data_IF_457956008356
#
_entry.id   IF_457956008356
#
_cell.length_a   1.000
_cell.length_b   1.000
_cell.length_c   1.000
_cell.angle_alpha   90.00
_cell.angle_beta   90.00
_cell.angle_gamma   90.00
#
_symmetry.space_group_name_H-M   'P 1'
#
loop_
_entity.id
_entity.type
_entity.pdbx_description
1 polymer ?
#
# COMPACT_ATOMS: atom_id res chain seq x y z
N UNK A 1 -4.07 -5.99 25.23
CA UNK A 1 -4.46 -5.52 23.78
C UNK A 1 -5.27 -4.47 23.46
N UNK A 2 -4.86 -3.27 22.79
CA UNK A 2 -6.11 -2.45 22.76
C UNK A 2 -7.16 -2.69 21.66
N UNK A 3 -8.33 -2.83 22.04
CA UNK A 3 -9.31 -2.73 20.49
C UNK A 3 -8.89 -2.31 19.04
N UNK A 4 -8.95 -3.14 18.06
CA UNK A 4 -8.73 -2.82 16.60
C UNK A 4 -9.06 -1.13 16.54
N UNK A 5 -8.65 -0.29 15.62
CA UNK A 5 -8.70 1.37 15.47
C UNK A 5 -9.66 0.82 14.48
N UNK A 6 -10.21 -0.16 13.53
CA UNK A 6 -11.06 -0.20 12.32
C UNK A 6 -12.08 0.32 12.73
N UNK A 7 -13.01 0.62 12.06
CA UNK A 7 -14.52 0.59 11.51
C UNK A 7 -15.60 -0.12 10.61
N UNK A 8 -14.78 -1.39 11.14
CA UNK A 8 -15.56 -2.52 10.35
C UNK A 8 -16.89 -3.51 10.89
N UNK A 9 -17.09 -4.48 10.14
CA UNK A 9 -18.23 -5.48 10.54
C UNK A 9 -17.34 -6.29 11.28
N UNK A 10 -17.55 -7.29 12.45
CA UNK A 10 -16.87 -8.25 12.48
C UNK A 10 -16.40 -9.28 11.77
N UNK A 11 -17.45 -9.70 10.59
CA UNK A 11 -16.76 -9.86 9.63
C UNK A 11 -15.61 -9.77 8.27
N UNK A 12 -15.23 -8.54 8.46
CA UNK A 12 -14.29 -7.89 7.89
C UNK A 12 -13.03 -8.00 8.74
N UNK A 13 -13.13 -8.01 10.15
CA UNK A 13 -12.15 -8.24 11.91
C UNK A 13 -12.03 -9.06 11.46
N UNK A 14 -12.77 -10.39 11.04
CA UNK A 14 -12.52 -11.72 11.03
C UNK A 14 -11.68 -12.06 9.57
N UNK A 15 -12.44 -11.74 8.32
CA UNK A 15 -11.70 -11.80 6.95
C UNK A 15 -10.08 -11.66 7.03
N UNK A 16 -9.94 -10.04 7.60
CA UNK A 16 -8.59 -9.41 8.03
C UNK A 16 -7.91 -10.61 8.56
N UNK A 17 -8.27 -10.82 9.38
CA UNK A 17 -7.42 -11.72 10.48
C UNK A 17 -6.71 -13.16 10.26
N UNK A 18 -7.76 -13.66 9.53
CA UNK A 18 -7.22 -15.20 8.53
C UNK A 18 -6.64 -14.65 7.71
N UNK A 19 -6.74 -13.35 6.44
CA UNK A 19 -5.66 -13.18 5.33
C UNK A 19 -4.20 -12.95 5.86
N UNK A 20 -4.28 -12.03 7.02
CA UNK A 20 -2.82 -12.04 7.89
C UNK A 20 -2.24 -13.30 8.42
N UNK A 21 -3.17 -14.29 9.07
CA UNK A 21 -2.79 -15.38 9.47
C UNK A 21 -2.27 -16.42 8.39
N UNK A 22 -2.94 -16.49 6.87
CA UNK A 22 -2.31 -16.98 5.84
C UNK A 22 -0.60 -16.52 5.26
N UNK A 23 -0.70 -14.43 5.71
CA UNK A 23 0.28 -14.30 5.08
C UNK A 23 2.04 -14.66 6.24
N UNK A 24 1.20 -14.77 7.17
CA UNK A 24 2.45 -14.80 8.57
C UNK A 24 2.92 -16.06 8.13
N UNK A 25 2.02 -16.84 7.67
CA UNK A 25 2.55 -18.68 7.72
C UNK A 25 3.20 -18.87 6.10
N UNK A 26 2.55 -18.38 5.43
CA UNK A 26 3.51 -18.59 4.29
C UNK A 26 4.36 -17.76 4.41
N UNK A 27 4.88 -16.44 4.54
CA UNK A 27 6.07 -15.04 4.66
C UNK A 27 6.94 -16.62 5.82
N UNK A 28 6.65 -17.23 6.69
CA UNK A 28 7.85 -17.82 8.07
C UNK A 28 7.99 -19.14 6.66
N UNK A 29 7.78 -19.49 5.57
CA UNK A 29 8.33 -20.68 4.56
C UNK A 29 9.37 -19.94 3.59
N UNK A 30 9.65 -18.90 2.92
CA UNK A 30 10.22 -18.04 2.52
C UNK A 30 11.79 -17.69 2.89
N UNK A 31 12.76 -18.75 1.83
CA UNK A 31 14.18 -18.33 2.11
C UNK A 31 15.04 -17.04 1.26
N UNK A 32 14.09 -15.62 2.61
CA UNK A 32 14.80 -14.56 1.86
C UNK A 32 16.55 -14.24 1.49
N UNK A 33 17.27 -15.11 2.19
CA UNK A 33 18.31 -15.38 1.77
C UNK A 33 19.18 -15.86 0.88
N UNK A 34 18.29 -16.78 -0.20
CA UNK A 34 18.22 -17.51 -1.11
C UNK A 34 17.63 -16.95 -2.29
N UNK A 35 17.07 -15.70 -2.64
CA UNK A 35 16.19 -15.22 -3.80
C UNK A 35 17.14 -14.51 -4.35
N UNK A 36 17.05 -14.75 -5.71
CA UNK A 36 17.28 -13.87 -6.57
C UNK A 36 17.37 -12.51 -6.85
N UNK A 37 18.04 -11.57 -7.78
CA UNK A 37 17.80 -10.36 -7.28
C UNK A 37 16.38 -10.03 -8.04
N UNK A 38 16.12 -8.66 -6.74
CA UNK A 38 14.32 -8.51 -6.46
C UNK A 38 13.87 -7.96 -9.00
N UNK A 39 12.94 -8.47 -9.13
CA UNK A 39 12.28 -7.98 -10.16
C UNK A 39 12.97 -8.52 -11.62
N UNK A 40 13.89 -9.91 -11.16
CA UNK A 40 13.97 -10.75 -12.11
C UNK A 40 13.09 -11.54 -12.52
N UNK A 41 13.12 -12.04 -13.84
CA UNK A 41 11.95 -13.27 -14.02
C UNK A 41 12.17 -14.31 -13.04
N UNK A 42 13.43 -14.87 -12.72
CA UNK A 42 13.13 -15.76 -12.19
C UNK A 42 12.62 -15.62 -10.35
N UNK A 43 13.19 -14.16 -9.81
CA UNK A 43 12.43 -13.73 -8.85
C UNK A 43 11.18 -13.98 -8.68
N UNK A 44 10.45 -12.87 -9.38
CA UNK A 44 9.06 -12.97 -10.06
C UNK A 44 8.15 -14.31 -10.31
N UNK A 45 8.93 -15.42 -10.65
CA UNK A 45 7.96 -16.81 -11.33
C UNK A 45 8.26 -17.50 -9.40
N UNK A 46 9.27 -17.19 -8.73
CA UNK A 46 9.38 -17.75 -7.49
C UNK A 46 8.14 -16.83 -6.15
N UNK A 47 7.98 -15.46 -6.69
CA UNK A 47 7.15 -14.88 -5.45
C UNK A 47 5.28 -14.86 -6.08
N UNK A 48 5.30 -15.43 -7.05
CA UNK A 48 4.03 -15.45 -7.96
C UNK A 48 2.70 -16.29 -6.95
N UNK A 49 3.81 -17.18 -6.45
CA UNK A 49 2.15 -17.85 -5.45
C UNK A 49 2.62 -17.23 -3.88
N UNK A 50 3.57 -16.36 -3.43
CA UNK A 50 3.90 -16.04 -2.43
C UNK A 50 2.98 -15.36 -1.45
N UNK A 51 1.99 -15.58 -0.86
CA UNK A 51 1.19 -15.02 -0.38
C UNK A 51 1.63 -13.95 0.93
N UNK A 52 2.44 -12.41 0.75
CA UNK A 52 3.15 -11.96 1.63
C UNK A 52 1.97 -10.17 1.61
N UNK A 53 1.48 -9.78 2.63
CA UNK A 53 0.89 -8.80 2.67
C UNK A 53 1.55 -7.62 3.63
N UNK A 54 1.31 -6.92 3.83
CA UNK A 54 2.00 -5.36 4.95
C UNK A 54 1.45 -5.71 6.55
N UNK A 55 2.06 -5.52 7.59
CA UNK A 55 1.93 -6.34 8.58
C UNK A 55 0.53 -5.47 9.58
N UNK A 56 -0.17 -6.48 10.11
CA UNK A 56 -1.50 -5.87 10.58
C UNK A 56 -1.35 -4.31 11.07
N UNK A 57 -0.37 -4.57 12.25
CA UNK A 57 0.12 -3.35 12.57
C UNK A 57 0.27 -1.97 12.12
N UNK A 58 1.31 -1.99 10.83
CA UNK A 58 1.37 -1.32 9.70
C UNK A 58 -0.02 -0.93 9.07
N UNK A 59 -0.69 -1.85 8.83
CA UNK A 59 -2.39 -1.67 7.89
C UNK A 59 -3.14 -0.66 9.32
N UNK A 60 -2.61 -0.73 10.32
CA UNK A 60 -3.79 0.00 11.43
C UNK A 60 -3.11 1.27 11.10
N UNK A 61 -1.69 1.34 11.72
CA UNK A 61 -1.40 2.76 11.60
C UNK A 61 -1.86 3.05 10.32
N UNK A 62 -1.34 2.64 9.37
CA UNK A 62 -1.88 3.52 7.71
C UNK A 62 -3.66 3.89 7.99
N UNK A 63 -4.60 3.02 8.06
CA UNK A 63 -5.75 3.08 8.63
C UNK A 63 -6.17 4.52 8.77
N UNK A 64 -5.42 4.76 10.24
CA UNK A 64 -5.06 5.92 11.33
C UNK A 64 -4.59 6.94 10.68
N UNK A 65 -3.56 7.14 9.74
CA UNK A 65 -2.98 8.37 9.11
C UNK A 65 -4.22 9.06 8.03
N UNK A 66 -4.52 7.86 7.16
CA UNK A 66 -5.90 8.38 6.07
C UNK A 66 -7.04 8.95 7.26
N UNK A 67 -7.36 8.54 8.33
CA UNK A 67 -8.84 8.95 9.16
C UNK A 67 -8.03 10.15 9.34
N UNK A 68 -7.02 10.28 9.63
CA UNK A 68 -5.85 11.72 10.39
C UNK A 68 -6.15 13.21 9.07
N UNK A 69 -5.75 12.05 8.02
CA UNK A 69 -5.46 13.38 6.96
C UNK A 69 -6.97 13.63 6.11
N UNK A 70 -7.99 13.16 6.57
CA UNK A 70 -9.52 13.08 5.73
C UNK A 70 -8.99 12.49 3.72
N UNK A 71 -8.14 11.38 4.14
CA UNK A 71 -7.69 11.10 2.69
C UNK A 71 -9.15 11.05 1.70
N UNK A 72 -9.23 10.92 0.59
CA UNK A 72 -10.07 10.42 -0.23
C UNK A 72 -9.47 10.09 -1.89
N UNK A 73 -8.26 9.92 -2.51
CA UNK A 73 -8.05 9.91 -3.32
C UNK A 73 -6.39 9.12 -2.59
N UNK A 74 -5.65 7.24 -2.82
CA UNK A 74 -4.78 6.76 -2.32
C UNK A 74 -4.78 5.95 -3.83
N UNK A 75 -2.90 5.69 -3.51
CA UNK A 75 -2.22 5.37 -4.59
C UNK A 75 -1.56 4.07 -3.89
N UNK A 76 -2.10 2.82 -4.20
CA UNK A 76 -1.23 1.53 -3.47
C UNK A 76 -0.26 0.71 -4.72
N UNK A 77 0.62 0.67 -4.31
CA UNK A 77 2.34 0.46 -5.23
C UNK A 77 2.27 -1.25 -4.60
N UNK A 78 2.14 -1.65 -5.30
CA UNK A 78 1.90 -3.28 -4.92
C UNK A 78 0.69 -3.90 -3.72
N UNK A 79 -0.09 -4.09 -4.81
CA UNK A 79 -1.57 -4.67 -3.97
C UNK A 79 -0.86 -6.34 -3.67
N UNK A 80 -0.62 -7.33 -4.10
CA UNK A 80 -0.42 -8.53 -4.34
C UNK A 80 -1.68 -8.97 -4.29
N UNK A 81 -2.01 -9.98 -2.97
CA UNK A 81 -3.61 -10.08 -2.58
C UNK A 81 -4.49 -9.58 -1.89
N UNK A 82 -4.06 -8.22 -2.07
CA UNK A 82 -5.35 -7.04 -1.57
C UNK A 82 -5.62 -6.68 -0.15
N UNK A 83 -4.77 -7.43 1.30
CA UNK A 83 -5.10 -7.13 1.63
C UNK A 83 -4.98 -5.66 2.89
N UNK A 84 -3.90 -5.12 2.83
CA UNK A 84 -4.10 -3.31 2.97
C UNK A 84 -4.81 -2.70 2.39
N UNK A 85 -4.78 -3.31 0.76
CA UNK A 85 -5.65 -1.95 0.27
C UNK A 85 -7.44 -1.96 0.85
N UNK A 86 -7.72 -3.53 1.61
CA UNK A 86 -9.13 -3.30 2.39
C UNK A 86 -9.17 -2.33 3.49
N UNK A 87 -7.87 -2.17 4.22
CA UNK A 87 -7.61 -1.02 5.22
C UNK A 87 -7.62 0.33 4.61
N UNK A 88 -7.01 0.23 3.55
CA UNK A 88 -6.80 1.86 2.65
C UNK A 88 -8.86 1.92 1.82
N UNK A 89 -9.28 1.13 1.64
CA UNK A 89 -10.90 1.81 1.12
C UNK A 89 -11.70 1.48 2.27
N UNK A 90 -11.78 0.95 3.15
CA UNK A 90 -12.05 1.15 4.28
C UNK A 90 -12.18 2.82 5.10
N UNK A 91 -10.89 3.05 5.10
CA UNK A 91 -10.66 4.92 5.22
C UNK A 91 -11.38 5.13 4.48
N UNK A 92 -11.39 5.60 3.10
CA UNK A 92 -11.47 6.36 2.23
C UNK A 92 -13.39 6.31 2.20
N UNK A 93 -13.83 5.42 2.11
CA UNK A 93 -15.29 5.25 2.56
C UNK A 93 -16.31 5.91 3.91
N UNK A 94 -15.19 5.65 4.47
CA UNK A 94 -15.44 6.43 6.02
C UNK A 94 -15.47 7.59 5.87
N UNK A 95 -14.31 7.79 5.20
CA UNK A 95 -14.19 9.53 5.25
C UNK A 95 -15.08 10.17 4.10
N UNK A 96 -15.41 9.65 3.42
CA UNK A 96 -16.64 10.44 2.41
C UNK A 96 -17.63 10.39 2.94
N UNK A 97 -18.27 9.79 3.83
CA UNK A 97 -19.21 9.54 4.56
C UNK A 97 -19.38 10.56 5.61
N UNK A 98 -18.54 11.10 6.10
CA UNK A 98 -18.34 12.15 7.20
C UNK A 98 -18.35 13.81 6.73
N UNK A 99 -18.25 13.83 5.30
CA UNK A 99 -18.28 15.28 5.11
C UNK A 99 -19.11 15.80 3.83
N UNK A 100 -20.21 14.81 3.71
CA UNK A 100 -21.03 14.97 2.55
C UNK A 100 -20.30 15.20 1.01
N UNK A 101 -19.53 13.98 0.89
CA UNK A 101 -18.52 14.22 0.00
C UNK A 101 -18.96 14.55 -1.57
N UNK A 102 -18.49 15.76 -2.41
CA UNK A 102 -18.63 15.92 -3.68
C UNK A 102 -17.25 15.47 -3.96
N UNK A 103 -16.36 14.46 -3.88
CA UNK A 103 -15.19 14.03 -4.34
C UNK A 103 -15.62 12.32 -3.52
N UNK A 104 -15.82 11.55 -4.84
CA UNK A 104 -15.58 10.42 -4.67
C UNK A 104 -15.12 9.38 -4.31
N UNK A 105 -14.30 8.38 -3.23
CA UNK A 105 -13.58 8.23 -2.57
C UNK A 105 -12.97 7.11 -3.90
N UNK A 106 -11.38 6.94 -3.51
CA UNK A 106 -10.90 5.80 -4.43
C UNK A 106 -9.52 5.34 -4.46
N UNK A 107 -9.68 4.12 -4.26
CA UNK A 107 -8.14 3.63 -4.23
C UNK A 107 -7.72 3.18 -5.27
N UNK A 108 -6.74 3.79 -5.86
CA UNK A 108 -5.48 3.31 -6.92
C UNK A 108 -5.07 2.17 -6.97
N UNK A 109 -4.84 1.07 -6.98
CA UNK A 109 -4.07 -0.36 -6.16
C UNK A 109 -3.66 -0.60 -7.70
N UNK A 110 -2.66 -1.23 -7.50
CA UNK A 110 -1.63 -1.97 -8.28
C UNK A 110 -0.73 -3.10 -8.24
N UNK A 111 -1.24 -4.04 -9.50
CA UNK A 111 -0.82 -5.53 -9.21
C UNK A 111 0.19 -5.84 -10.64
N UNK A 112 0.85 -5.99 -10.87
CA UNK A 112 1.08 -7.12 -11.91
C UNK A 112 0.55 -8.60 -12.38
N UNK A 113 0.68 -9.32 -11.55
CA UNK A 113 0.23 -10.99 -11.94
C UNK A 113 -1.13 -10.98 -11.22
N UNK A 114 -1.60 -11.23 -13.22
CA UNK A 114 -3.37 -11.01 -12.99
C UNK A 114 -3.44 -12.53 -12.16
N UNK A 115 -3.06 -13.49 -12.01
CA UNK A 115 -3.60 -14.42 -10.89
C UNK A 115 -3.60 -13.98 -9.32
N UNK A 116 -2.74 -12.95 -9.05
CA UNK A 116 -2.89 -12.29 -7.53
C UNK A 116 -4.03 -11.07 -7.43
N UNK A 117 -4.14 -10.34 -8.68
CA UNK A 117 -5.12 -9.53 -8.84
C UNK A 117 -6.84 -10.24 -9.17
N UNK A 118 -6.70 -11.20 -9.24
CA UNK A 118 -7.97 -12.33 -8.97
C UNK A 118 -8.47 -12.54 -7.80
N UNK A 119 -7.07 -13.11 -7.12
CA UNK A 119 -7.47 -13.44 -6.09
C UNK A 119 -7.93 -12.13 -4.45
N UNK A 120 -7.01 -10.67 -4.91
CA UNK A 120 -7.28 -9.53 -3.97
C UNK A 120 -8.72 -9.15 -4.17
N UNK A 121 -9.63 -9.41 -5.59
CA UNK A 121 -10.74 -9.17 -6.04
C UNK A 121 -11.42 -9.81 -5.17
N UNK A 122 -11.47 -11.39 -5.07
CA UNK A 122 -12.38 -12.01 -4.16
C UNK A 122 -12.40 -12.16 -2.61
N UNK A 123 -11.01 -11.60 -2.26
CA UNK A 123 -11.21 -11.02 -1.37
C UNK A 123 -11.58 -9.54 -0.80
N UNK A 124 -12.06 -8.44 -1.60
CA UNK A 124 -13.07 -7.44 -1.60
C UNK A 124 -14.11 -7.54 -1.50
N UNK A 125 -14.58 -8.83 -2.38
CA UNK A 125 -16.11 -8.85 -3.14
C UNK A 125 -16.49 -9.91 -1.38
N UNK A 126 -15.49 -10.33 -0.53
CA UNK A 126 -16.06 -11.10 0.63
C UNK A 126 -15.76 -10.22 1.51
N UNK A 127 -15.15 -8.75 1.54
CA UNK A 127 -15.37 -7.95 2.38
C UNK A 127 -17.00 -6.72 2.15
N UNK A 128 -17.58 -6.86 1.22
CA UNK A 128 -18.50 -6.14 1.03
C UNK A 128 -17.88 -5.15 -0.30
N UNK A 129 -19.34 -4.39 -0.50
CA UNK A 129 -19.64 -3.50 -1.69
C UNK A 129 -19.13 -2.00 -1.02
N UNK A 130 -18.71 -1.66 -0.12
CA UNK A 130 -18.18 -0.28 0.71
C UNK A 130 -16.50 -0.79 0.42
N UNK A 131 -16.21 -1.44 0.08
CA UNK A 131 -14.65 -2.07 -0.07
C UNK A 131 -14.55 -2.24 -1.40
N UNK A 132 -15.43 -2.77 -2.11
CA UNK A 132 -15.04 -3.41 -3.66
C UNK A 132 -15.38 -2.03 -4.47
N UNK A 133 -16.07 -1.02 -4.09
CA UNK A 133 -16.83 -0.24 -4.83
C UNK A 133 -16.36 1.15 -4.86
N UNK A 134 -15.14 1.11 -3.96
CA UNK A 134 -13.97 2.50 -3.82
C UNK A 134 -12.53 1.95 -4.73
N UNK A 135 -12.49 0.62 -4.99
CA UNK A 135 -10.68 -0.01 -5.65
C UNK A 135 -10.87 0.25 -7.10
N UNK A 136 -10.25 1.07 -7.69
CA UNK A 136 -9.81 0.75 -8.87
C UNK A 136 -7.95 0.10 -9.07
N UNK A 137 -8.53 -1.88 -9.65
CA UNK A 137 -7.11 -2.19 -9.53
C UNK A 137 -7.12 -1.98 -11.21
N UNK A 138 -5.83 -1.42 -11.18
CA UNK A 138 -5.01 -1.63 -12.29
C UNK A 138 -3.90 -2.63 -12.57
N UNK A 139 -3.79 -3.77 -13.60
CA UNK A 139 -3.32 -4.86 -13.67
C UNK A 139 -2.27 -4.47 -14.88
N UNK A 140 -0.83 -4.74 -14.59
CA UNK A 140 0.14 -4.49 -15.11
C UNK A 140 0.93 -3.78 -14.51
N UNK A 141 2.55 -3.64 -15.46
CA UNK A 141 2.99 -3.18 -14.71
C UNK A 141 2.86 -0.91 -14.30
N UNK A 142 3.53 -0.93 -13.13
CA UNK A 142 2.84 -0.21 -12.77
C UNK A 142 3.56 1.22 -13.05
N UNK A 143 4.79 0.94 -14.11
CA UNK A 143 5.36 2.16 -14.59
C UNK A 143 4.80 2.79 -15.88
N UNK A 144 3.46 1.73 -16.38
CA UNK A 144 2.57 1.90 -17.49
C UNK A 144 1.38 2.58 -17.05
N UNK A 145 0.52 1.79 -15.79
CA UNK A 145 -0.47 2.27 -15.11
C UNK A 145 -0.70 2.95 -14.79
N UNK A 146 0.12 3.28 -13.77
CA UNK A 146 0.21 5.17 -12.95
C UNK A 146 0.54 6.19 -13.52
N UNK A 147 0.30 5.97 -14.82
CA UNK A 147 0.78 7.11 -15.84
C UNK A 147 -0.47 8.02 -16.78
N UNK A 148 -1.65 7.95 -16.07
CA UNK A 148 -2.96 8.81 -16.26
C UNK A 148 -3.90 8.60 -15.06
N UNK A 149 -4.59 9.58 -15.21
CA UNK A 149 -6.22 8.96 -14.49
C UNK A 149 -5.96 9.03 -12.84
N UNK A 150 -4.92 9.98 -12.28
CA UNK A 150 -4.97 9.42 -10.88
C UNK A 150 -5.39 11.06 -10.19
N UNK A 151 -5.47 11.99 -10.74
CA UNK A 151 -6.08 13.02 -10.16
C UNK A 151 -5.39 13.92 -9.07
N UNK A 152 -6.18 14.25 -7.93
CA UNK A 152 -5.46 15.11 -6.78
C UNK A 152 -5.12 13.84 -6.22
N UNK A 153 -3.97 13.46 -5.67
CA UNK A 153 -3.46 12.52 -4.67
C UNK A 153 -3.34 13.15 -3.17
N UNK A 154 -3.77 12.01 -1.93
CA UNK A 154 -3.67 12.53 -0.97
C UNK A 154 -2.54 11.31 -0.06
N UNK A 155 -2.50 10.38 -0.41
CA UNK A 155 -1.68 9.29 0.28
C UNK A 155 -1.38 8.66 -0.89
N UNK A 156 -0.06 7.61 -0.55
CA UNK A 156 0.76 6.61 -1.74
C UNK A 156 1.40 5.59 -0.40
N UNK A 157 0.85 4.60 -0.99
CA UNK A 157 1.66 3.31 0.23
C UNK A 157 2.61 2.51 -1.30
N UNK A 158 3.68 2.90 -0.39
CA UNK A 158 4.96 1.88 -1.29
C UNK A 158 5.48 0.74 -0.01
N UNK A 159 4.72 -0.63 -1.00
CA UNK A 159 4.63 -1.61 -0.01
C UNK A 159 5.03 -2.72 -1.74
N UNK A 160 5.93 -2.17 -2.29
CA UNK A 160 6.54 -2.90 -3.72
C UNK A 160 8.00 -3.30 -3.39
N UNK A 161 8.54 -4.37 -4.18
CA UNK A 161 9.81 -4.57 -4.30
C UNK A 161 10.84 -3.24 -4.58
N UNK A 162 11.74 -2.77 -4.12
CA UNK A 162 12.63 -1.40 -3.97
C UNK A 162 13.33 -0.89 -5.06
N UNK A 163 13.32 -1.48 -6.11
CA UNK A 163 13.56 -0.88 -7.85
C UNK A 163 12.42 -0.13 -7.71
N UNK A 164 10.89 -0.53 -7.71
CA UNK A 164 9.83 0.17 -7.86
C UNK A 164 9.49 0.95 -7.27
N UNK A 165 10.10 1.31 -6.05
CA UNK A 165 9.61 2.62 -4.92
C UNK A 165 10.06 3.81 -5.78
N UNK A 166 10.80 4.57 -5.97
CA UNK A 166 10.87 5.38 -6.09
C UNK A 166 10.32 5.73 -7.68
N UNK A 167 10.62 4.61 -8.95
CA UNK A 167 9.82 5.40 -9.90
C UNK A 167 8.00 5.29 -9.69
N UNK A 168 7.63 4.71 -9.31
CA UNK A 168 6.14 4.97 -8.50
C UNK A 168 5.85 6.09 -7.71
N UNK A 169 7.14 6.32 -6.76
CA UNK A 169 7.13 7.72 -6.32
C UNK A 169 7.03 8.94 -7.34
N UNK A 170 7.83 8.92 -8.18
CA UNK A 170 7.83 9.67 -9.92
C UNK A 170 7.05 9.83 -10.21
N UNK A 171 6.44 9.06 -10.65
CA UNK A 171 4.82 9.12 -11.09
C UNK A 171 3.82 9.48 -10.70
N UNK A 172 3.50 9.12 -9.23
CA UNK A 172 2.49 9.93 -8.30
C UNK A 172 2.62 11.30 -8.05
N UNK A 173 4.04 11.61 -7.89
CA UNK A 173 4.24 12.98 -7.09
C UNK A 173 3.89 14.40 -8.46
N UNK A 174 3.30 14.69 -9.27
CA UNK A 174 2.87 15.89 -9.81
C UNK A 174 1.19 15.44 -9.51
N UNK A 175 0.71 14.51 -8.85
CA UNK A 175 -0.60 15.07 -8.05
C UNK A 175 -0.93 14.68 -6.91
N UNK A 176 -0.09 15.04 -5.93
CA UNK A 176 0.13 14.85 -4.95
C UNK A 176 -0.28 16.42 -4.33
N UNK A 177 -1.20 16.88 -3.63
CA UNK A 177 -1.81 17.78 -2.92
C UNK A 177 -0.69 18.08 -1.35
N UNK A 178 -0.47 19.49 -1.37
CA UNK A 178 0.46 20.13 -0.35
C UNK A 178 -0.04 18.98 1.12
N UNK A 179 0.88 18.55 1.59
CA UNK A 179 0.74 18.04 3.11
C UNK A 179 0.04 16.35 2.63
N UNK A 180 0.02 15.91 1.23
CA UNK A 180 0.17 14.02 0.72
C UNK A 180 1.02 13.35 2.04
N UNK A 181 0.81 12.44 2.46
CA UNK A 181 1.81 11.33 3.34
C UNK A 181 1.76 10.28 2.58
N UNK A 182 3.17 10.04 2.18
CA UNK A 182 3.97 8.83 1.51
C UNK A 182 4.36 7.37 2.83
N UNK A 183 3.85 6.32 2.39
CA UNK A 183 4.57 5.39 3.99
C UNK A 183 5.33 4.20 2.85
N UNK A 184 6.33 4.17 2.98
CA UNK A 184 7.19 3.11 2.58
C UNK A 184 7.53 1.81 3.39
N UNK A 185 7.37 0.95 3.56
CA UNK A 185 7.55 -0.63 4.12
C UNK A 185 8.75 -0.86 4.40
N UNK A 186 9.50 -1.45 4.52
CA UNK A 186 10.83 -2.56 4.69
C UNK A 186 11.88 -1.19 4.91
N UNK A 187 11.78 0.06 5.31
CA UNK A 187 12.94 1.04 5.09
C UNK A 187 13.92 0.93 5.52
N UNK A 188 14.06 0.00 6.59
CA UNK A 188 15.33 -0.44 7.30
C UNK A 188 15.88 -1.97 7.18
N UNK A 189 14.75 -2.38 6.94
CA UNK A 189 15.61 -4.48 6.38
C UNK A 189 16.36 -4.22 5.60
N UNK A 190 15.74 -3.21 3.91
CA UNK A 190 16.10 -3.47 2.51
C UNK A 190 16.84 -1.75 2.35
N UNK A 191 17.43 -0.87 3.57
CA UNK A 191 17.65 -0.24 3.58
C UNK A 191 18.78 0.11 2.56
N UNK A 192 19.79 -0.85 2.30
CA UNK A 192 20.62 -0.82 1.11
C UNK A 192 20.28 -0.37 0.12
N UNK A 193 19.03 -1.59 -0.43
CA UNK A 193 18.39 -1.11 -1.60
C UNK A 193 16.76 0.17 -1.85
N UNK A 194 17.40 1.18 -0.77
CA UNK A 194 16.51 2.22 -1.22
C UNK A 194 17.05 3.61 -1.21
N UNK A 195 18.34 3.20 -1.45
CA UNK A 195 19.23 5.07 -1.53
C UNK A 195 18.97 5.54 -2.35
N UNK A 196 18.23 5.21 -3.81
CA UNK A 196 18.18 6.03 -4.75
C UNK A 196 16.91 6.71 -4.21
N UNK A 197 15.84 6.19 -3.46
CA UNK A 197 14.74 6.69 -3.48
C UNK A 197 15.06 7.57 -2.00
N UNK A 198 16.01 7.47 -0.39
CA UNK A 198 15.99 8.33 0.27
C UNK A 198 16.93 9.68 -0.19
N UNK A 199 17.74 9.58 -1.12
CA UNK A 199 18.49 10.50 -1.86
C UNK A 199 17.68 11.44 -2.48
N UNK A 200 16.55 10.55 -3.40
CA UNK A 200 15.71 11.88 -4.07
C UNK A 200 14.71 12.62 -2.82
N UNK A 201 14.22 11.90 -1.73
CA UNK A 201 13.60 12.55 -0.79
C UNK A 201 14.16 13.54 0.07
N UNK A 202 15.39 12.97 0.49
CA UNK A 202 15.99 13.74 1.54
C UNK A 202 16.93 15.15 0.82
N UNK A 203 16.73 14.97 -0.48
CA UNK A 203 17.88 16.38 -1.37
C UNK A 203 17.01 17.60 -0.23
N UNK A 204 18.44 18.54 -0.82
CA UNK A 204 17.55 19.86 -0.42
C UNK A 204 16.23 20.50 -1.75
N UNK A 205 15.64 20.80 -1.43
CA UNK A 205 14.80 21.72 -2.20
C UNK A 205 13.45 20.47 -2.79
N UNK A 206 13.58 19.10 -1.94
CA UNK A 206 13.11 18.00 -2.73
C UNK A 206 11.55 18.46 -2.59
N UNK A 207 11.03 19.14 -1.43
CA UNK A 207 9.89 19.15 -0.80
C UNK A 207 9.52 18.02 -0.46
N UNK A 208 10.26 17.17 -0.02
CA UNK A 208 9.94 15.91 1.52
C UNK A 208 10.19 15.94 2.24
N UNK A 209 10.01 15.92 3.69
CA UNK A 209 9.64 15.53 5.04
C UNK A 209 9.58 13.88 5.61
N UNK A 210 10.54 13.47 5.91
CA UNK A 210 10.82 11.56 5.88
C UNK A 210 11.00 11.53 7.30
N UNK A 211 10.49 10.45 8.38
CA UNK A 211 10.96 10.05 9.96
C UNK A 211 10.91 8.68 9.19
N UNK A 212 11.58 7.94 10.12
CA UNK A 212 11.63 6.14 9.87
C UNK A 212 11.02 5.92 11.18
N UNK A 213 9.83 5.35 11.39
CA UNK A 213 9.11 4.71 12.79
C UNK A 213 9.41 3.55 13.16
N UNK A 214 9.56 2.54 14.30
CA UNK A 214 9.89 1.81 14.87
C UNK A 214 9.22 0.71 14.68
N UNK A 215 8.94 0.37 13.49
CA UNK A 215 8.16 -0.56 13.36
C UNK A 215 8.98 -2.01 12.64
N UNK A 216 8.66 -3.41 12.90
CA UNK A 216 9.58 -4.68 12.18
C UNK A 216 9.78 -4.07 10.69
N UNK A 217 10.92 -3.96 10.66
CA UNK A 217 11.48 -3.84 9.29
C UNK A 217 12.03 -2.56 8.94
N UNK A 218 11.96 -1.56 9.89
CA UNK A 218 11.41 -0.34 9.46
C UNK A 218 9.97 0.63 8.38
N UNK A 219 9.60 1.10 8.84
CA UNK A 219 8.62 2.35 7.97
C UNK A 219 8.70 3.75 7.92
N UNK A 220 8.65 4.46 6.91
CA UNK A 220 9.29 5.49 6.39
C UNK A 220 7.47 6.04 6.60
N UNK A 221 7.86 7.43 7.02
CA UNK A 221 6.52 8.44 6.65
C UNK A 221 7.30 9.34 6.22
N UNK A 222 6.83 9.80 5.22
CA UNK A 222 7.32 10.47 4.44
C UNK A 222 6.10 12.03 4.01
N UNK A 223 6.42 12.76 4.31
CA UNK A 223 5.38 14.24 3.91
C UNK A 223 5.50 15.02 2.49
N UNK A 224 4.57 15.50 1.32
CA UNK A 224 4.87 16.09 0.60
C UNK A 224 5.01 17.49 1.24
N UNK A 225 5.20 18.75 1.15
CA UNK A 225 5.48 20.54 1.49
C UNK A 225 4.76 20.81 0.46
#
# INVERSE_FOLDING_TARGET
MSPSPLRASPEILTLLKDLHTKSLTQESTVDWKSLPKQCSAEFDSIMLDKFIALDQDKCELVYQILRSINAKTVVEAGTSFGVSTIYLALAVAENAKRVGATAKPRVIATEKEESKAKLARAHWASAGSDVEDVIDLRVGDLRETLTSDLGTVDFLLLDIWTPLALPALKLVQPHFRPGAVIIADNTVKSGDKYQELFAYVDAEGSGFRRVTMPYEGGLDMIVYQ
#
